data_IF_772840640469
#
_entry.id   IF_772840640469
#
_cell.length_a   1.000
_cell.length_b   1.000
_cell.length_c   1.000
_cell.angle_alpha   90.00
_cell.angle_beta   90.00
_cell.angle_gamma   90.00
#
_symmetry.space_group_name_H-M   'P 1'
#
loop_
_entity.id
_entity.type
_entity.pdbx_description
1 polymer ?
#
# COMPACT_ATOMS: atom_id res chain seq x y z
N UNK A 1 -21.46 11.87 59.23
CA UNK A 1 -20.32 11.21 58.41
C UNK A 1 -20.43 10.31 57.51
N UNK A 2 -19.90 10.82 56.41
CA UNK A 2 -19.19 9.81 55.00
C UNK A 2 -19.85 10.62 53.93
N UNK A 3 -18.28 11.29 52.95
CA UNK A 3 -18.63 11.21 51.64
C UNK A 3 -19.01 10.50 50.96
N UNK A 4 -19.13 10.68 49.57
CA UNK A 4 -19.56 10.06 48.57
C UNK A 4 -19.17 10.98 47.11
N UNK A 5 -18.04 11.39 46.61
CA UNK A 5 -17.86 12.08 45.50
C UNK A 5 -18.24 11.26 44.10
N UNK A 6 -19.37 11.89 43.59
CA UNK A 6 -20.23 11.82 42.40
C UNK A 6 -19.16 12.32 41.64
N UNK A 7 -18.10 11.27 40.92
CA UNK A 7 -16.85 12.20 40.08
C UNK A 7 -17.42 11.67 38.86
N UNK A 8 -18.01 12.20 37.92
CA UNK A 8 -18.49 11.97 36.29
C UNK A 8 -17.01 11.60 35.53
N UNK A 9 -17.31 10.46 35.16
CA UNK A 9 -16.99 9.32 34.79
C UNK A 9 -16.63 10.02 33.01
N UNK A 10 -15.82 10.53 32.49
CA UNK A 10 -16.16 11.21 31.06
C UNK A 10 -15.56 10.16 30.50
N UNK A 11 -17.45 9.66 29.46
CA UNK A 11 -17.01 8.49 28.72
C UNK A 11 -15.70 8.55 28.06
N UNK A 12 -15.08 7.06 27.79
CA UNK A 12 -14.16 7.14 26.66
C UNK A 12 -13.64 7.78 25.69
N UNK A 13 -12.71 8.86 25.63
CA UNK A 13 -12.56 9.02 24.51
C UNK A 13 -12.48 8.75 22.95
N UNK A 14 -13.16 9.18 22.45
CA UNK A 14 -13.17 8.08 21.17
C UNK A 14 -11.47 7.64 20.61
N UNK A 15 -11.27 7.13 20.37
CA UNK A 15 -10.16 6.46 19.74
C UNK A 15 -9.23 7.43 18.82
N UNK A 16 -8.18 7.90 18.87
CA UNK A 16 -7.47 8.61 17.70
C UNK A 16 -7.77 8.39 16.59
N UNK A 17 -8.70 8.51 15.55
CA UNK A 17 -8.60 7.94 14.08
C UNK A 17 -7.56 8.63 13.42
N UNK A 18 -6.39 7.63 13.59
CA UNK A 18 -5.23 7.59 12.60
C UNK A 18 -6.00 7.14 11.59
N UNK A 19 -5.95 8.51 10.85
CA UNK A 19 -6.71 8.17 9.59
C UNK A 19 -5.39 7.48 8.91
N UNK A 20 -5.77 5.87 9.17
CA UNK A 20 -4.58 4.63 8.35
C UNK A 20 -5.34 5.09 7.11
N UNK A 21 -4.76 5.56 6.59
CA UNK A 21 -4.47 4.96 4.54
C UNK A 21 -4.15 3.82 4.28
N UNK A 22 -5.64 2.54 4.82
CA UNK A 22 -4.98 1.29 4.90
C UNK A 22 -4.19 1.09 3.53
N UNK A 23 -3.30 1.24 3.04
CA UNK A 23 -2.19 0.37 2.23
C UNK A 23 -2.50 -0.90 1.97
N UNK A 24 -3.60 -1.08 1.10
CA UNK A 24 -4.68 -2.61 1.30
C UNK A 24 -4.02 -3.05 -0.05
N UNK A 25 -3.70 -4.47 -0.60
CA UNK A 25 -3.58 -4.80 -2.48
C UNK A 25 -5.12 -5.83 -1.52
N UNK A 26 -5.89 -5.63 -2.14
CA UNK A 26 -6.97 -6.61 -2.36
C UNK A 26 -6.87 -7.23 -3.83
N UNK A 27 -7.00 -8.67 -3.11
CA UNK A 27 -7.00 -9.72 -4.36
C UNK A 27 -8.83 -9.83 -4.64
N UNK A 28 -9.50 -10.16 -5.61
CA UNK A 28 -11.10 -10.24 -6.25
C UNK A 28 -10.63 -11.47 -7.19
N UNK A 29 -9.77 -12.35 -6.81
CA UNK A 29 -9.64 -13.72 -7.65
C UNK A 29 -9.42 -14.53 -6.84
N UNK A 30 -10.50 -15.88 -7.07
CA UNK A 30 -10.45 -16.91 -6.53
C UNK A 30 -8.97 -17.89 -6.42
N UNK A 31 -7.95 -17.17 -6.11
CA UNK A 31 -6.11 -17.81 -6.28
C UNK A 31 -5.65 -16.89 -5.42
N UNK A 32 -4.85 -17.42 -4.76
CA UNK A 32 -3.76 -16.85 -3.81
C UNK A 32 -2.86 -15.93 -5.26
N UNK A 33 -2.58 -14.92 -4.43
CA UNK A 33 -1.61 -13.43 -4.93
C UNK A 33 -0.42 -13.11 -4.73
N UNK A 34 1.20 -13.82 -4.82
CA UNK A 34 1.87 -13.09 -4.67
C UNK A 34 2.67 -12.12 -5.36
N UNK A 35 2.61 -10.80 -4.57
CA UNK A 35 3.41 -10.16 -4.95
C UNK A 35 5.01 -10.21 -4.57
N UNK A 36 6.03 -9.84 -6.12
CA UNK A 36 7.21 -10.15 -5.42
C UNK A 36 8.15 -8.94 -5.96
N UNK A 37 7.59 -8.12 -6.98
CA UNK A 37 8.11 -6.48 -7.11
C UNK A 37 7.29 -5.40 -7.29
N UNK A 38 7.61 -4.25 -7.37
CA UNK A 38 7.17 -2.74 -7.54
C UNK A 38 7.91 -2.30 -8.31
N UNK A 39 7.72 -2.02 -9.03
CA UNK A 39 8.34 -0.54 -10.09
C UNK A 39 7.63 0.73 -9.96
N UNK A 40 7.52 2.24 -9.71
CA UNK A 40 6.76 2.92 -9.67
C UNK A 40 7.61 4.17 -10.00
N UNK A 41 7.09 5.31 -10.79
CA UNK A 41 7.34 6.73 -10.73
C UNK A 41 6.47 7.93 -10.66
N UNK A 42 6.54 8.80 -9.96
CA UNK A 42 5.82 9.76 -9.39
C UNK A 42 6.69 11.23 -9.41
N UNK A 43 5.41 12.30 -10.11
CA UNK A 43 6.48 13.69 -10.13
C UNK A 43 4.76 14.45 -10.55
N UNK A 44 5.24 15.11 -10.89
CA UNK A 44 4.43 16.97 -11.27
C UNK A 44 4.93 17.39 -12.58
N UNK A 45 4.08 17.73 -13.42
CA UNK A 45 4.30 18.38 -14.89
C UNK A 45 5.32 17.63 -15.66
N UNK A 46 5.18 16.26 -15.94
CA UNK A 46 5.95 15.28 -16.84
C UNK A 46 7.49 15.31 -16.04
N UNK A 47 7.20 16.43 -14.56
CA UNK A 47 8.90 15.97 -14.08
C UNK A 47 8.88 14.55 -13.22
N UNK A 48 9.66 13.40 -13.50
CA UNK A 48 9.87 12.38 -12.30
C UNK A 48 9.80 12.96 -11.28
N UNK A 49 10.26 13.37 -9.90
CA UNK A 49 10.78 13.57 -8.73
C UNK A 49 10.67 12.29 -7.88
N UNK A 50 10.23 11.19 -7.87
CA UNK A 50 10.00 9.84 -7.05
C UNK A 50 10.14 8.70 -8.51
N UNK A 51 10.99 7.76 -7.86
CA UNK A 51 11.01 6.49 -8.33
C UNK A 51 11.34 5.59 -7.17
N UNK A 52 10.63 4.52 -7.73
CA UNK A 52 10.62 3.15 -6.45
C UNK A 52 11.02 1.98 -7.61
N UNK A 53 11.62 1.57 -6.92
CA UNK A 53 11.57 0.25 -7.28
C UNK A 53 12.22 -0.87 -5.96
N UNK A 54 11.14 -1.56 -5.93
CA UNK A 54 10.91 -1.92 -4.29
C UNK A 54 10.89 -4.33 -4.82
N UNK A 55 11.80 -4.73 -4.29
CA UNK A 55 11.74 -6.35 -4.70
C UNK A 55 11.84 -7.06 -3.18
N UNK A 56 10.27 -7.22 -3.13
CA UNK A 56 9.86 -8.05 -1.51
C UNK A 56 11.42 -9.60 -1.51
N UNK A 57 11.53 -9.49 -0.10
CA UNK A 57 13.01 -10.04 -0.20
C UNK A 57 11.95 -11.73 0.76
N UNK A 58 10.82 -11.30 1.28
CA UNK A 58 9.87 -12.15 1.57
C UNK A 58 8.37 -11.53 0.51
N UNK A 59 8.25 -12.51 -0.33
CA UNK A 59 6.88 -12.60 -1.30
C UNK A 59 5.87 -12.18 -0.14
N UNK A 60 5.24 -10.99 -0.70
CA UNK A 60 4.12 -10.66 0.19
C UNK A 60 2.46 -11.60 -0.80
N UNK A 61 2.34 -12.33 0.50
CA UNK A 61 1.42 -12.91 -0.42
C UNK A 61 -0.68 -13.01 0.13
N UNK A 62 -0.74 -12.64 -1.04
CA UNK A 62 -2.33 -11.98 -0.09
C UNK A 62 -3.19 -13.00 -1.47
N UNK A 63 -3.96 -13.53 0.28
CA UNK A 63 -4.91 -14.21 0.05
C UNK A 63 -6.14 -14.21 -0.81
N UNK A 64 -7.02 -15.38 -1.13
CA UNK A 64 -7.84 -15.65 -2.17
C UNK A 64 -9.23 -15.05 -1.07
N UNK A 65 -9.85 -14.05 -2.39
CA UNK A 65 -10.40 -12.81 -2.49
C UNK A 65 -10.02 -11.99 -0.61
N UNK A 66 -8.97 -12.28 -0.07
CA UNK A 66 -8.37 -11.19 0.74
C UNK A 66 -7.94 -9.86 0.50
N UNK A 67 -7.36 -9.26 1.48
CA UNK A 67 -6.50 -8.00 1.23
C UNK A 67 -5.26 -8.54 2.15
N UNK A 68 -4.17 -7.77 1.75
CA UNK A 68 -2.99 -7.20 2.61
C UNK A 68 -2.42 -6.70 2.69
N UNK A 69 -1.24 -6.01 3.70
CA UNK A 69 -0.89 -4.83 4.27
C UNK A 69 0.32 -4.86 3.11
N UNK A 70 1.00 -4.15 2.03
CA UNK A 70 2.33 -3.74 1.73
C UNK A 70 3.54 -2.95 3.06
N UNK A 71 2.52 -2.55 3.54
CA UNK A 71 3.77 -1.99 4.74
C UNK A 71 3.98 -0.55 4.21
N UNK A 72 5.22 -0.04 4.81
CA UNK A 72 6.05 1.18 4.09
C UNK A 72 6.88 0.62 3.34
N UNK A 73 7.27 1.04 2.71
CA UNK A 73 8.42 0.53 1.23
C UNK A 73 8.98 1.64 1.68
N UNK A 74 10.47 1.13 1.88
CA UNK A 74 11.65 2.28 2.26
C UNK A 74 12.33 2.90 0.98
N UNK A 75 12.73 3.74 0.90
CA UNK A 75 14.01 3.69 -0.61
C UNK A 75 13.70 4.33 -1.65
N UNK A 76 12.61 4.67 -1.21
CA UNK A 76 12.54 5.84 -2.76
C UNK A 76 13.54 6.94 -3.40
N UNK A 77 13.75 6.70 -4.34
CA UNK A 77 14.78 7.42 -4.65
C UNK A 77 14.13 8.86 -5.34
N UNK A 78 14.73 9.85 -4.65
CA UNK A 78 15.26 11.44 -5.12
C UNK A 78 14.95 11.65 -6.15
N UNK A 79 15.05 11.38 -7.43
CA UNK A 79 15.69 11.74 -8.98
C UNK A 79 16.03 13.33 -9.08
N UNK A 80 15.63 14.06 -8.43
CA UNK A 80 15.83 15.59 -8.57
C UNK A 80 16.92 15.72 -7.37
N UNK A 81 17.20 14.97 -6.30
CA UNK A 81 18.09 15.05 -4.96
C UNK A 81 17.23 15.89 -4.02
N UNK A 82 17.36 15.80 -2.76
CA UNK A 82 17.08 16.46 -1.88
C UNK A 82 16.39 18.19 -1.77
N UNK A 83 17.02 18.42 -1.93
CA UNK A 83 16.82 20.17 -1.94
C UNK A 83 15.88 20.57 -3.08
N UNK A 84 15.60 19.94 -4.55
CA UNK A 84 15.19 20.09 -5.33
C UNK A 84 13.60 19.36 -4.85
N UNK A 85 13.70 18.41 -4.32
CA UNK A 85 12.16 17.60 -3.63
C UNK A 85 11.71 18.30 -2.50
N UNK A 86 12.41 19.21 -2.15
CA UNK A 86 11.98 19.84 -0.98
C UNK A 86 10.92 20.90 -1.38
N UNK A 87 10.91 21.12 -2.55
CA UNK A 87 9.94 21.98 -3.40
C UNK A 87 8.82 21.31 -3.42
N UNK A 88 8.79 20.17 -3.45
CA UNK A 88 7.22 18.93 -3.76
C UNK A 88 6.85 18.83 -1.96
N UNK A 89 7.62 19.00 -1.28
CA UNK A 89 7.03 19.05 0.49
C UNK A 89 5.39 19.71 0.63
N UNK A 90 5.55 20.94 0.38
CA UNK A 90 4.64 22.05 0.41
C UNK A 90 3.06 20.97 -0.56
N UNK A 91 3.02 20.49 -1.63
CA UNK A 91 2.31 20.03 -2.25
C UNK A 91 1.99 18.74 -1.53
N UNK A 92 2.54 18.36 -0.61
CA UNK A 92 1.90 16.82 0.15
C UNK A 92 1.25 15.57 -1.09
N UNK A 93 1.18 15.94 -2.47
CA UNK A 93 1.09 14.65 -3.09
C UNK A 93 1.96 14.45 -4.29
N UNK A 94 2.18 13.53 -5.22
CA UNK A 94 2.73 13.65 -6.46
C UNK A 94 1.93 12.61 -7.28
N UNK A 95 1.71 13.03 -8.39
CA UNK A 95 0.87 12.03 -9.72
C UNK A 95 1.87 10.73 -10.32
N UNK A 96 1.12 9.72 -9.94
CA UNK A 96 1.94 8.84 -10.15
C UNK A 96 1.63 8.75 -11.87
N UNK A 97 2.87 8.49 -12.38
CA UNK A 97 2.86 8.13 -13.95
C UNK A 97 2.98 7.31 -14.21
N UNK A 98 3.51 5.94 -13.67
CA UNK A 98 3.98 4.87 -13.92
C UNK A 98 3.86 3.96 -12.90
N UNK A 99 3.11 3.07 -12.84
CA UNK A 99 3.28 1.41 -12.08
C UNK A 99 3.23 0.14 -12.56
N UNK A 100 4.07 -0.41 -12.25
CA UNK A 100 4.43 -1.95 -12.63
C UNK A 100 4.41 -2.74 -11.67
N UNK A 101 3.44 -3.68 -11.59
CA UNK A 101 3.62 -5.03 -10.33
C UNK A 101 3.86 -6.62 -10.93
N UNK A 102 4.97 -6.71 -10.07
CA UNK A 102 5.34 -8.36 -10.64
C UNK A 102 4.30 -9.41 -9.45
N UNK A 103 3.27 -10.04 -10.24
CA UNK A 103 2.55 -11.01 -9.56
C UNK A 103 2.66 -12.19 -10.33
N UNK A 104 3.17 -13.34 -9.13
CA UNK A 104 2.77 -14.37 -9.37
C UNK A 104 1.18 -14.98 -8.83
N UNK A 105 0.71 -16.42 -9.58
CA UNK A 105 -0.25 -16.55 -9.29
C UNK A 105 0.23 -17.67 -8.62
N UNK A 106 -0.31 -18.75 -7.39
CA UNK A 106 -0.11 -19.93 -6.72
C UNK A 106 -1.92 -19.98 -6.43
N UNK A 107 -1.88 -21.07 -7.31
CA UNK A 107 -3.20 -22.21 -7.39
C UNK A 107 -3.76 -23.23 -8.39
N UNK A 108 -4.35 -23.52 -7.78
CA UNK A 108 -5.17 -25.27 -8.77
C UNK A 108 -5.75 -24.55 -9.77
N UNK A 109 -5.11 -24.39 -10.95
CA UNK A 109 -5.92 -24.12 -12.09
C UNK A 109 -6.89 -25.10 -12.32
N UNK A 110 -8.03 -25.58 -12.04
CA UNK A 110 -9.37 -26.23 -12.28
C UNK A 110 -9.69 -25.83 -13.83
N UNK A 111 -9.49 -26.07 -14.46
CA UNK A 111 -9.91 -26.20 -16.21
C UNK A 111 -10.81 -27.54 -16.42
N UNK A 112 -12.20 -26.76 -16.46
CA UNK A 112 -13.37 -27.42 -16.34
C UNK A 112 -13.17 -26.92 -18.28
N UNK A 113 -12.30 -27.47 -18.54
CA UNK A 113 -13.12 -28.08 -20.62
C UNK A 113 -12.81 -26.94 -21.21
N UNK A 114 -11.82 -25.57 -20.85
CA UNK A 114 -11.42 -24.54 -22.07
C UNK A 114 -10.42 -24.11 -22.28
N UNK A 115 -9.77 -24.97 -23.76
CA UNK A 115 -8.68 -25.15 -23.98
C UNK A 115 -8.20 -23.41 -24.36
N UNK A 116 -6.87 -22.97 -23.84
CA UNK A 116 -6.08 -21.87 -24.22
C UNK A 116 -5.40 -22.30 -25.63
N UNK A 117 -5.49 -21.97 -26.59
CA UNK A 117 -5.10 -21.39 -27.61
C UNK A 117 -4.07 -20.20 -28.20
N UNK A 118 -2.80 -20.21 -27.93
CA UNK A 118 -2.24 -19.51 -28.20
C UNK A 118 -2.53 -19.07 -29.89
#
# INVERSE_FOLDING_TARGET
>A
MQRLLHRYALPPSPSPSYNTHLHLVTNFIPAELTLDRIVASAGINNTVYASLDHNFTQPLVIPFFGYENTGVIQNVLLTQGALASLEIVPLKYLDVFNTTMYLRRVGCLTLFGSSFKF
#
